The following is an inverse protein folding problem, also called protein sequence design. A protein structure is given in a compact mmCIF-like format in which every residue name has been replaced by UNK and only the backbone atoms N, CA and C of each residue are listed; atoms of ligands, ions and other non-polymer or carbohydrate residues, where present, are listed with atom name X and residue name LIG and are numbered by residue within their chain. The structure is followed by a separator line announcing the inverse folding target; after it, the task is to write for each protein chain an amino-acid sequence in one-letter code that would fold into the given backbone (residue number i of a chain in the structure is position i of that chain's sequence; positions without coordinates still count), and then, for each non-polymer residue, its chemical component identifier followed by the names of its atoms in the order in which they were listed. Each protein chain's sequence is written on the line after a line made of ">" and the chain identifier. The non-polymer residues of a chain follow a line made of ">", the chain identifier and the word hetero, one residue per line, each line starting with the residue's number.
data_IF_970311161646
#
_entry.id   IF_970311161646
#
_cell.length_a   1.000
_cell.length_b   1.000
_cell.length_c   1.000
_cell.angle_alpha   90.00
_cell.angle_beta   90.00
_cell.angle_gamma   90.00
#
_symmetry.space_group_name_H-M   'P 1'
#
loop_
_entity.id
_entity.type
_entity.pdbx_description
1 polymer ?
#
# COMPACT_ATOMS: atom_id res chain seq x y z
N UNK A 1 -18.37 -10.67 6.75
CA UNK A 1 -17.00 -10.61 6.04
C UNK A 1 -16.55 -9.37 6.03
N UNK A 2 -15.39 -9.48 7.04
CA UNK A 2 -14.87 -8.12 6.80
C UNK A 2 -14.06 -7.38 6.01
N UNK A 3 -14.21 -6.52 5.36
CA UNK A 3 -14.31 -5.69 4.24
C UNK A 3 -12.67 -5.88 4.37
N UNK A 4 -11.76 -7.20 3.68
CA UNK A 4 -10.26 -6.63 3.72
C UNK A 4 -10.03 -5.41 3.30
N UNK A 5 -9.29 -4.52 3.92
CA UNK A 5 -8.64 -2.97 3.64
C UNK A 5 -7.52 -3.42 2.84
N UNK A 6 -7.16 -4.57 2.83
CA UNK A 6 -6.48 -4.39 1.72
C UNK A 6 -6.36 -4.58 0.50
N UNK A 7 -7.44 -5.58 0.37
CA UNK A 7 -7.93 -5.27 -1.18
C UNK A 7 -9.03 -4.06 -1.65
N UNK A 8 -8.99 -2.84 -0.82
CA UNK A 8 -9.84 -1.43 -0.99
C UNK A 8 -8.23 -0.88 -1.32
N UNK A 9 -7.53 -1.22 -0.72
CA UNK A 9 -6.05 -0.68 -0.89
C UNK A 9 -5.43 -0.63 -2.61
N UNK A 10 -5.51 -2.70 -2.64
CA UNK A 10 -5.03 -2.55 -3.82
C UNK A 10 -6.03 -2.42 -5.06
N UNK A 11 -7.03 -1.89 -4.57
CA UNK A 11 -7.50 -1.41 -6.08
C UNK A 11 -7.57 0.10 -6.36
N UNK A 12 -7.57 0.66 -4.96
CA UNK A 12 -7.32 2.35 -4.94
C UNK A 12 -5.95 2.41 -5.47
N UNK A 13 -4.68 1.20 -5.72
CA UNK A 13 -3.66 1.68 -5.92
C UNK A 13 -3.47 1.48 -7.44
N UNK A 14 -4.43 0.56 -8.19
CA UNK A 14 -4.55 0.50 -9.54
C UNK A 14 -5.20 1.10 -10.43
N UNK A 15 -6.51 1.83 -9.33
CA UNK A 15 -7.85 2.40 -10.32
C UNK A 15 -7.29 3.99 -10.10
N UNK A 16 -7.02 4.67 -9.10
CA UNK A 16 -6.58 5.86 -9.09
C UNK A 16 -5.50 6.29 -8.94
N UNK A 17 -4.30 5.37 -8.05
CA UNK A 17 -2.93 5.84 -8.72
C UNK A 17 -2.81 5.24 -10.39
N UNK A 18 -3.18 4.07 -11.04
CA UNK A 18 -2.66 3.50 -12.22
C UNK A 18 -1.65 2.81 -12.55
N UNK A 19 -1.24 2.23 -10.79
CA UNK A 19 -0.14 0.76 -10.52
C UNK A 19 -0.46 0.43 -11.41
N UNK A 20 0.66 -0.60 -12.16
CA UNK A 20 0.46 -1.38 -12.58
C UNK A 20 0.02 -3.04 -11.77
N UNK A 21 -0.15 -3.98 -12.23
CA UNK A 21 -0.04 -5.12 -11.37
C UNK A 21 0.95 -5.87 -10.97
N UNK A 22 2.04 -5.52 -12.15
CA UNK A 22 3.36 -6.10 -11.72
C UNK A 22 3.83 -5.29 -10.78
N UNK A 23 3.34 -3.85 -11.03
CA UNK A 23 4.52 -3.09 -9.68
C UNK A 23 3.65 -3.43 -8.11
N UNK A 24 2.74 -3.96 -7.98
CA UNK A 24 1.96 -4.47 -6.83
C UNK A 24 2.94 -5.42 -6.71
N UNK A 25 2.79 -6.48 -7.65
CA UNK A 25 3.35 -7.84 -7.52
C UNK A 25 5.03 -7.70 -6.78
N UNK A 26 5.46 -7.04 -7.41
CA UNK A 26 7.06 -6.54 -6.78
C UNK A 26 6.87 -5.35 -5.20
N UNK A 27 5.93 -5.18 -5.08
CA UNK A 27 5.83 -4.21 -3.74
C UNK A 27 5.43 -5.83 -2.94
N UNK A 28 4.46 -6.12 -3.15
CA UNK A 28 4.00 -7.70 -2.07
C UNK A 28 5.16 -8.63 -2.19
N UNK A 29 5.68 -8.67 -2.98
CA UNK A 29 7.10 -9.85 -3.07
C UNK A 29 8.37 -9.04 -1.99
N UNK A 30 8.81 -7.97 -1.84
CA UNK A 30 9.36 -7.24 -0.99
C UNK A 30 9.05 -6.96 0.00
N UNK A 31 8.03 -6.82 0.32
CA UNK A 31 6.69 -6.82 1.98
C UNK A 31 7.01 -8.48 2.22
N UNK A 32 7.00 -9.18 1.79
CA UNK A 32 6.69 -10.44 2.30
C UNK A 32 8.45 -11.25 2.94
N UNK A 33 9.45 -10.28 2.42
CA UNK A 33 10.64 -10.31 2.86
C UNK A 33 11.41 -10.11 3.51
N UNK A 34 10.01 -8.68 4.27
CA UNK A 34 10.45 -7.83 5.49
C UNK A 34 9.67 -8.69 6.26
N UNK A 35 9.72 -9.79 6.54
CA UNK A 35 9.19 -10.45 8.20
C UNK A 35 9.01 -9.76 9.06
N UNK A 36 8.47 -9.06 9.73
CA UNK A 36 8.25 -8.73 11.04
C UNK A 36 6.38 -9.42 11.28
N UNK A 37 7.26 -10.62 11.87
CA UNK A 37 6.00 -11.43 12.66
C UNK A 37 5.14 -10.00 13.77
N UNK A 38 3.93 -9.50 13.13
CA UNK A 38 3.11 -8.84 14.19
C UNK A 38 1.89 -8.75 12.87
N UNK A 39 0.71 -8.76 13.22
CA UNK A 39 -0.72 -8.95 12.37
C UNK A 39 -0.97 -7.28 13.01
N UNK A 40 -0.05 -6.50 12.66
CA UNK A 40 -0.43 -5.10 12.51
C UNK A 40 0.22 -4.49 11.06
N UNK A 41 -0.03 -4.78 10.05
CA UNK A 41 0.37 -4.49 8.86
C UNK A 41 0.71 -3.02 8.99
N UNK A 42 1.93 -2.23 9.09
CA UNK A 42 2.17 -1.02 9.50
C UNK A 42 1.66 -0.37 8.08
N UNK A 43 0.86 -0.31 7.33
CA UNK A 43 0.13 0.10 6.28
C UNK A 43 1.13 1.54 6.18
N UNK A 44 1.76 2.33 6.98
CA UNK A 44 2.90 2.89 6.51
C UNK A 44 4.12 2.67 5.96
N UNK A 45 4.22 1.48 6.47
CA UNK A 45 5.84 0.79 5.78
C UNK A 45 5.42 0.64 4.16
N UNK A 46 4.23 0.25 3.86
CA UNK A 46 4.13 -0.10 2.17
C UNK A 46 4.39 1.02 1.42
N UNK A 47 3.45 2.35 1.44
CA UNK A 47 3.93 3.24 0.55
C UNK A 47 5.65 3.42 0.58
N UNK A 48 6.62 3.20 1.73
CA UNK A 48 7.80 4.01 1.67
C UNK A 48 8.70 2.76 1.04
N UNK A 49 8.31 1.63 1.20
CA UNK A 49 8.72 0.09 -0.01
C UNK A 49 8.48 0.58 -1.33
N UNK A 50 7.29 1.18 -1.49
CA UNK A 50 7.00 1.57 -3.16
C UNK A 50 7.93 2.56 -3.63
N UNK A 51 7.91 3.51 -2.69
CA UNK A 51 8.67 4.35 -3.12
C UNK A 51 9.90 4.39 -3.36
N UNK A 52 11.00 3.37 -2.29
CA UNK A 52 12.22 3.14 -2.48
C UNK A 52 12.40 2.52 -3.17
N UNK A 53 11.81 1.27 -4.00
CA UNK A 53 11.84 0.70 -5.62
C UNK A 53 11.49 1.80 -6.86
N UNK A 54 11.21 2.43 -6.25
CA UNK A 54 10.88 3.89 -7.71
C UNK A 54 9.51 3.74 -8.33
N UNK A 55 8.36 2.84 -7.73
CA UNK A 55 6.52 1.75 -8.04
C UNK A 55 6.12 3.31 -7.88
N UNK A 56 6.41 3.95 -7.01
CA UNK A 56 5.18 5.01 -6.96
C UNK A 56 6.08 6.52 -7.01
N UNK A 57 5.25 7.61 -7.41
CA UNK A 57 5.93 9.10 -7.61
C UNK A 57 5.64 9.43 -6.02
N UNK A 58 6.57 10.60 -5.84
CA UNK A 58 6.29 11.01 -4.35
C UNK A 58 4.48 12.08 -4.52
N UNK A 59 3.60 12.16 -5.69
CA UNK A 59 2.44 12.96 -5.58
C UNK A 59 1.37 11.45 -5.40
N UNK A 60 2.17 10.29 -5.95
CA UNK A 60 1.37 9.17 -5.55
C UNK A 60 1.71 8.48 -4.23
N UNK A 61 2.74 8.68 -4.12
CA UNK A 61 2.58 8.74 -2.42
C UNK A 61 2.15 9.45 -1.49
N UNK A 62 2.32 10.49 -1.82
CA UNK A 62 1.18 11.39 -0.85
C UNK A 62 -0.54 10.79 -0.55
N UNK A 63 -1.30 10.42 -2.07
CA UNK A 63 -2.61 9.88 -2.43
C UNK A 63 -2.25 8.55 -1.65
N UNK A 64 -1.48 8.01 -1.56
CA UNK A 64 -1.50 6.76 -0.56
C UNK A 64 -1.88 7.15 0.85
N UNK A 65 -1.02 8.09 1.39
CA UNK A 65 -0.87 8.34 2.71
C UNK A 65 -2.30 9.03 3.15
N UNK A 66 -2.85 10.03 2.20
CA UNK A 66 -3.96 10.69 2.23
C UNK A 66 -4.77 9.43 2.53
N UNK A 67 -5.04 8.26 1.50
CA UNK A 67 -6.06 7.39 1.61
C UNK A 67 -5.98 6.46 3.09
N UNK A 68 -4.96 6.28 3.22
CA UNK A 68 -4.52 4.91 4.82
C UNK A 68 -5.04 6.14 5.91
N UNK A 69 -4.55 7.31 6.23
CA UNK A 69 -5.10 8.59 7.29
C UNK A 69 -6.70 8.72 7.45
N UNK A 70 -7.31 8.53 5.93
CA UNK A 70 -8.64 8.64 5.96
C UNK A 70 -9.41 7.08 6.47
N UNK A 71 -8.48 5.91 5.85
CA UNK A 71 -9.09 4.63 6.54
C UNK A 71 -8.32 4.58 7.66
N UNK A 72 -7.47 5.21 8.69
CA UNK A 72 -7.33 5.15 9.67
C UNK A 72 -8.49 5.57 10.89
N UNK A 73 -8.66 7.01 10.57
CA UNK A 73 -9.42 7.58 11.23
C UNK A 73 -10.83 7.02 11.78
N UNK A 74 -11.03 6.39 10.43
CA UNK A 74 -12.72 5.65 10.64
C UNK A 74 -13.01 4.44 11.16
N UNK A 75 -11.49 4.35 11.99
CA UNK A 75 -11.71 3.14 12.72
C UNK A 75 -11.21 2.85 13.95
#
# INVERSE_FOLDING_TARGET
>A
MTPNNYARFIHFLKDDLSISSASIAVAERASISSTLVDRKLDFSAFPMILWQYGLVTLEQLDKIFDWLQTTYDFN
#
